data_IF_328315824692
#
_entry.id   IF_328315824692
#
_cell.length_a   1.000
_cell.length_b   1.000
_cell.length_c   1.000
_cell.angle_alpha   90.00
_cell.angle_beta   90.00
_cell.angle_gamma   90.00
#
_symmetry.space_group_name_H-M   'P 1'
#
loop_
_entity.id
_entity.type
_entity.pdbx_description
1 polymer ?
#
# COMPACT_ATOMS: atom_id res chain seq x y z
N UNK A 1 -6.94 -14.85 -10.31
CA UNK A 1 -7.36 -13.23 -9.87
C UNK A 1 -8.68 -13.36 -9.39
N UNK A 2 -8.46 -13.94 -8.00
CA UNK A 2 -9.98 -14.01 -7.47
C UNK A 2 -10.72 -12.82 -6.69
N UNK A 3 -11.45 -12.08 -7.19
CA UNK A 3 -12.46 -10.99 -6.57
C UNK A 3 -11.38 -9.99 -6.17
N UNK A 4 -10.58 -8.93 -6.75
CA UNK A 4 -10.40 -7.77 -6.11
C UNK A 4 -11.84 -7.06 -5.50
N UNK A 5 -11.46 -6.43 -4.40
CA UNK A 5 -12.63 -5.60 -4.16
C UNK A 5 -12.42 -4.25 -5.26
N UNK A 6 -13.59 -4.31 -5.88
CA UNK A 6 -13.57 -2.69 -6.82
C UNK A 6 -14.36 -1.75 -5.85
N UNK A 7 -13.24 -0.74 -5.36
CA UNK A 7 -13.59 0.49 -5.04
C UNK A 7 -13.55 -0.18 -3.29
N UNK A 8 -12.70 -0.52 -2.78
CA UNK A 8 -12.02 -1.09 -1.48
C UNK A 8 -12.29 1.08 -0.63
N UNK A 9 -13.29 0.70 0.63
CA UNK A 9 -13.34 2.28 1.03
C UNK A 9 -12.53 1.94 2.90
N UNK A 10 -12.31 0.95 2.68
CA UNK A 10 -11.38 0.58 3.73
C UNK A 10 -10.07 0.18 3.26
N UNK A 11 -9.01 0.90 2.97
CA UNK A 11 -7.76 0.03 2.77
C UNK A 11 -6.94 -0.02 3.96
N UNK A 12 -6.87 -1.05 4.49
CA UNK A 12 -5.67 -0.68 5.73
C UNK A 12 -4.08 -0.98 5.39
N UNK A 13 -3.31 -0.22 5.46
CA UNK A 13 -1.67 -0.44 4.87
C UNK A 13 -0.74 -0.81 6.24
N UNK A 14 -0.37 -1.78 5.95
CA UNK A 14 1.05 -2.16 7.16
C UNK A 14 2.52 -2.16 6.58
N UNK A 15 2.80 -0.40 6.15
CA UNK A 15 3.79 -0.51 4.97
C UNK A 15 4.05 0.99 4.75
N UNK A 16 5.00 1.71 5.13
CA UNK A 16 4.81 3.27 4.83
C UNK A 16 5.23 3.26 3.51
N UNK A 17 5.82 2.75 3.21
CA UNK A 17 6.20 2.97 1.70
C UNK A 17 5.21 2.48 0.83
N UNK A 18 3.82 1.15 1.06
CA UNK A 18 2.96 0.75 0.22
C UNK A 18 2.06 2.29 0.89
N UNK A 19 2.06 3.11 2.26
CA UNK A 19 1.04 3.95 2.13
C UNK A 19 1.27 5.15 1.19
N UNK A 20 2.87 5.51 1.16
CA UNK A 20 3.37 7.01 -0.26
C UNK A 20 3.08 6.11 -1.31
N UNK A 21 2.90 5.16 -2.01
CA UNK A 21 2.13 4.68 -3.22
C UNK A 21 0.80 5.12 -3.44
N UNK A 22 0.36 4.49 -2.15
CA UNK A 22 -1.12 4.95 -2.29
C UNK A 22 -1.71 6.15 -2.03
N UNK A 23 -0.95 6.35 -1.62
CA UNK A 23 -1.46 8.35 -1.64
C UNK A 23 -0.84 8.90 -2.91
N UNK A 24 0.18 8.18 -3.78
CA UNK A 24 0.48 8.91 -5.32
C UNK A 24 -0.57 9.02 -6.01
N UNK A 25 -1.23 7.61 -6.06
CA UNK A 25 -2.12 7.53 -6.67
C UNK A 25 -4.21 8.09 -6.58
N UNK A 26 -3.66 9.36 -5.44
CA UNK A 26 -4.88 10.16 -4.70
C UNK A 26 -5.66 9.11 -3.87
N UNK A 27 -5.10 7.54 -3.60
CA UNK A 27 -5.99 6.92 -2.71
C UNK A 27 -5.69 7.01 -1.00
N UNK A 28 -6.76 6.50 -0.54
CA UNK A 28 -6.41 6.88 1.01
C UNK A 28 -6.53 5.66 1.88
N UNK A 29 -5.77 5.33 2.56
CA UNK A 29 -5.75 4.50 3.94
C UNK A 29 -6.63 5.00 4.62
N UNK A 30 -6.88 3.82 6.00
CA UNK A 30 -7.33 4.00 7.36
C UNK A 30 -6.64 3.54 8.51
N UNK A 31 -5.62 3.20 8.17
CA UNK A 31 -4.24 2.89 9.12
C UNK A 31 -2.78 3.09 8.10
N UNK A 32 -2.19 2.93 9.32
CA UNK A 32 -0.35 3.43 8.71
C UNK A 32 0.46 2.54 9.96
N UNK A 33 1.89 1.97 9.67
CA UNK A 33 2.60 1.60 10.19
C UNK A 33 3.50 2.74 11.32
N UNK A 34 3.74 2.42 12.65
CA UNK A 34 4.25 3.25 13.12
C UNK A 34 5.76 3.66 12.37
N UNK A 35 6.35 4.95 12.63
CA UNK A 35 7.40 5.79 12.37
C UNK A 35 8.02 6.79 13.51
N UNK A 36 8.77 6.75 13.81
CA UNK A 36 9.45 8.07 14.08
C UNK A 36 9.42 9.17 12.69
N UNK A 37 9.63 9.08 11.82
CA UNK A 37 9.74 9.76 10.56
C UNK A 37 8.48 10.65 10.71
N UNK A 38 8.76 11.97 10.22
CA UNK A 38 7.47 13.08 10.58
C UNK A 38 6.83 13.08 9.11
N UNK A 39 5.29 12.14 9.30
CA UNK A 39 4.57 12.46 8.46
C UNK A 39 3.54 12.93 8.04
N UNK A 40 3.20 13.46 6.96
CA UNK A 40 2.02 14.61 6.67
C UNK A 40 0.72 14.52 7.97
N UNK A 41 0.50 15.77 8.05
CA UNK A 41 -0.97 15.69 9.09
C UNK A 41 -2.09 15.02 9.07
N UNK A 42 -2.66 14.64 7.57
CA UNK A 42 -2.75 13.64 7.34
C UNK A 42 -2.95 12.34 7.27
N UNK A 43 -1.51 12.02 7.71
CA UNK A 43 -0.86 10.68 7.56
C UNK A 43 -1.29 10.30 9.15
N UNK A 44 -0.40 11.37 9.88
CA UNK A 44 0.29 11.25 11.68
C UNK A 44 -1.98 10.81 12.32
N UNK A 45 -2.68 11.49 11.51
CA UNK A 45 -4.25 11.47 11.99
C UNK A 45 -4.66 9.61 12.08
N UNK A 46 -3.96 8.93 10.89
CA UNK A 46 -4.38 7.55 10.76
C UNK A 46 -4.07 6.77 12.05
N UNK A 47 -4.85 5.82 12.35
CA UNK A 47 -4.39 4.86 13.68
C UNK A 47 -2.96 3.97 12.99
N UNK A 48 -2.13 4.11 13.70
CA UNK A 48 -0.76 3.60 13.80
C UNK A 48 -1.10 1.91 14.47
N UNK A 49 -0.70 1.03 13.80
CA UNK A 49 -1.18 -0.65 13.38
C UNK A 49 0.01 -1.34 14.25
N UNK A 50 1.32 -0.49 15.09
CA UNK A 50 2.57 -0.74 15.07
C UNK A 50 3.65 -0.75 14.35
N UNK A 51 4.41 -1.31 14.20
CA UNK A 51 5.44 -1.47 13.52
C UNK A 51 5.39 -2.11 12.08
N UNK A 52 6.13 -2.07 10.98
CA UNK A 52 5.93 -2.61 9.84
C UNK A 52 6.24 -4.08 10.16
N UNK A 53 7.46 -4.50 11.20
CA UNK A 53 8.00 -5.61 11.68
C UNK A 53 6.85 -6.23 12.41
N UNK A 54 6.10 -5.72 13.18
CA UNK A 54 5.28 -6.01 14.29
C UNK A 54 3.76 -5.72 14.11
N UNK A 55 3.04 -5.73 13.56
CA UNK A 55 1.61 -5.27 13.41
C UNK A 55 0.59 -5.64 14.12
N UNK A 56 0.05 -4.73 14.97
CA UNK A 56 -0.99 -5.14 16.01
C UNK A 56 -2.26 -5.53 15.30
N UNK A 57 -2.73 -6.99 14.57
CA UNK A 57 -3.27 -7.70 14.45
C UNK A 57 -4.88 -7.25 14.98
N UNK A 58 -5.17 -7.01 16.14
CA UNK A 58 -6.60 -6.88 17.04
C UNK A 58 -7.03 -5.48 16.45
N UNK A 59 -6.10 -4.52 16.53
CA UNK A 59 -6.32 -3.08 15.99
C UNK A 59 -6.43 -3.17 14.69
N UNK A 60 -5.71 -3.91 13.34
CA UNK A 60 -6.64 -4.25 12.24
C UNK A 60 -7.41 -5.08 11.88
N UNK A 61 -7.76 -6.05 12.38
CA UNK A 61 -9.21 -6.61 12.98
C UNK A 61 -9.97 -5.97 13.14
N UNK A 62 -9.70 -5.13 14.50
CA UNK A 62 -10.73 -3.84 14.83
C UNK A 62 -11.26 -2.22 13.99
N UNK A 63 -10.70 -2.26 13.19
CA UNK A 63 -10.65 -1.18 12.13
C UNK A 63 -11.66 -1.81 10.76
N UNK A 64 -11.51 -2.78 10.49
CA UNK A 64 -12.75 -3.82 9.59
C UNK A 64 -12.33 -3.51 8.33
N UNK A 65 -10.86 -3.86 7.83
CA UNK A 65 -10.58 -3.71 6.47
C UNK A 65 -11.49 -4.32 5.32
N UNK A 66 -11.62 -3.71 4.52
CA UNK A 66 -11.91 -4.31 2.75
C UNK A 66 -10.55 -4.89 2.38
N UNK A 67 -9.87 -4.35 2.68
CA UNK A 67 -8.22 -4.42 2.17
C UNK A 67 -7.28 -4.69 2.55
N UNK A 68 -6.39 -5.52 3.02
CA UNK A 68 -4.83 -5.14 3.50
C UNK A 68 -3.58 -5.14 2.92
N UNK A 69 -2.56 -4.29 2.68
CA UNK A 69 -1.85 -3.79 1.58
C UNK A 69 -0.77 -3.94 2.57
N UNK A 70 0.54 -5.29 2.08
CA UNK A 70 1.46 -5.59 2.87
C UNK A 70 2.38 -5.78 1.76
N UNK A 71 3.62 -5.94 2.77
CA UNK A 71 4.72 -6.64 1.99
C UNK A 71 5.16 -8.51 2.07
N UNK A 72 5.70 -8.96 1.15
CA UNK A 72 5.85 -10.48 1.50
C UNK A 72 6.84 -10.71 1.98
N UNK A 73 7.88 -10.19 1.99
CA UNK A 73 8.83 -10.39 3.10
C UNK A 73 8.85 -10.04 4.71
N UNK A 74 8.25 -8.90 4.74
CA UNK A 74 7.22 -8.59 6.51
C UNK A 74 6.54 -9.21 6.90
N UNK A 75 4.93 -9.42 5.95
CA UNK A 75 3.68 -9.58 6.61
C UNK A 75 3.13 -11.27 6.06
N UNK A 76 4.06 -11.84 4.98
CA UNK A 76 3.25 -13.08 4.90
C UNK A 76 2.75 -14.20 5.96
N UNK A 77 3.59 -13.73 6.95
CA UNK A 77 3.37 -14.43 8.19
C UNK A 77 1.96 -14.00 9.09
N UNK A 78 0.90 -13.12 8.61
CA UNK A 78 -0.36 -12.96 9.06
C UNK A 78 -1.31 -13.04 7.65
N UNK A 79 -1.19 -13.86 6.72
CA UNK A 79 -1.83 -13.65 5.50
C UNK A 79 -2.78 -15.08 6.14
N UNK A 80 -2.35 -16.07 6.74
CA UNK A 80 -3.43 -17.06 7.26
C UNK A 80 -4.62 -16.57 7.71
N UNK A 81 -4.04 -15.47 9.04
CA UNK A 81 -5.36 -14.96 9.72
C UNK A 81 -5.89 -14.09 9.23
N UNK A 82 -5.46 -13.29 8.53
CA UNK A 82 -6.00 -12.03 7.24
C UNK A 82 -7.49 -13.07 6.79
N UNK A 83 -6.92 -14.10 5.99
CA UNK A 83 -7.46 -15.44 5.28
C UNK A 83 -8.68 -15.81 6.12
N UNK A 84 -8.33 -16.23 7.43
CA UNK A 84 -9.40 -17.20 8.14
C UNK A 84 -10.04 -15.83 8.67
N UNK A 85 -10.19 -13.98 8.12
CA UNK A 85 -10.91 -13.47 8.66
C UNK A 85 -11.67 -13.13 7.27
N UNK A 86 -11.77 -14.09 6.65
CA UNK A 86 -11.90 -13.31 5.14
C UNK A 86 -11.54 -11.99 5.12
N UNK A 87 -10.54 -11.22 5.07
CA UNK A 87 -9.98 -10.08 4.57
C UNK A 87 -9.26 -10.49 3.51
N UNK A 88 -9.55 -9.65 2.35
CA UNK A 88 -8.60 -9.66 1.31
C UNK A 88 -6.98 -8.65 1.71
N UNK A 89 -6.22 -9.53 0.99
CA UNK A 89 -5.02 -9.25 1.54
C UNK A 89 -4.07 -9.33 0.12
N UNK A 90 -3.37 -8.21 -0.05
CA UNK A 90 -2.37 -8.07 -1.15
C UNK A 90 -0.92 -7.89 -0.72
N UNK A 91 -0.12 -8.77 -0.72
CA UNK A 91 1.32 -8.78 -0.32
C UNK A 91 2.29 -7.99 -1.45
N UNK A 92 2.72 -6.84 -1.36
CA UNK A 92 3.59 -6.38 -2.40
C UNK A 92 5.11 -7.15 -2.19
N UNK A 93 5.55 -7.99 -3.54
CA UNK A 93 7.30 -8.53 -2.99
C UNK A 93 7.62 -7.41 -3.80
N UNK A 94 8.62 -6.19 -3.27
CA UNK A 94 9.28 -4.70 -3.73
C UNK A 94 10.54 -5.69 -3.41
N UNK A 95 11.21 -5.03 -4.71
CA UNK A 95 12.68 -5.54 -5.21
C UNK A 95 13.05 -4.72 -5.67
N UNK A 96 12.40 -3.75 -5.55
CA UNK A 96 12.62 -1.86 -6.31
C UNK A 96 11.96 -1.38 -7.24
N UNK A 97 12.91 -1.06 -8.19
CA UNK A 97 12.50 0.35 -9.12
C UNK A 97 11.60 -0.45 -10.18
N UNK A 98 11.96 -1.61 -10.59
CA UNK A 98 10.96 -2.25 -11.36
C UNK A 98 9.72 -2.97 -10.74
N UNK A 99 9.39 -2.65 -9.64
CA UNK A 99 8.08 -3.16 -9.12
C UNK A 99 7.31 -1.84 -9.13
N UNK A 100 7.89 -0.68 -9.06
CA UNK A 100 6.79 0.65 -8.46
C UNK A 100 6.05 1.05 -9.59
N UNK A 101 6.28 0.79 -11.13
CA UNK A 101 5.19 0.60 -11.75
C UNK A 101 3.71 -0.51 -11.66
N UNK A 102 4.40 -1.86 -11.79
CA UNK A 102 2.78 -2.65 -11.36
C UNK A 102 2.20 -2.47 -10.28
N UNK A 103 2.80 -1.78 -8.90
CA UNK A 103 2.55 -1.66 -8.23
C UNK A 103 1.43 -0.30 -8.25
N UNK A 104 2.07 1.06 -8.67
CA UNK A 104 1.64 1.77 -8.93
C UNK A 104 0.07 1.48 -9.92
N UNK A 105 0.10 1.04 -10.90
CA UNK A 105 -0.92 0.63 -12.29
C UNK A 105 -1.91 -0.22 -10.88
N UNK A 106 -1.17 -1.19 -9.78
CA UNK A 106 -2.83 -2.00 -9.18
C UNK A 106 -3.65 -1.27 -8.14
N UNK A 107 -2.98 -0.22 -7.58
CA UNK A 107 -3.32 0.65 -6.80
C UNK A 107 -4.39 1.92 -7.46
N UNK A 108 -3.79 2.39 -8.62
CA UNK A 108 -4.94 2.87 -9.20
C UNK A 108 -5.74 2.33 -10.05
N UNK A 109 -5.94 0.79 -9.92
CA UNK A 109 -6.98 0.04 -10.37
C UNK A 109 -7.78 -0.23 -9.39
N UNK A 110 -7.40 -0.64 -8.16
CA UNK A 110 -7.64 -0.95 -6.72
C UNK A 110 -8.87 0.22 -6.47
N UNK A 111 -8.22 1.63 -6.66
CA UNK A 111 -8.72 2.82 -5.64
C UNK A 111 -9.44 3.70 -7.05
N UNK A 112 -9.31 2.68 -8.50
CA UNK A 112 -9.99 3.48 -9.29
C UNK A 112 -9.85 4.75 -9.88
N UNK A 113 -8.66 4.98 -9.21
CA UNK A 113 -8.00 6.30 -10.00
C UNK A 113 -6.45 6.02 -11.01
N UNK A 114 -7.03 5.37 -12.28
CA UNK A 114 -6.32 4.65 -13.11
C UNK A 114 -5.57 5.77 -13.65
N UNK A 115 -6.02 6.96 -14.07
CA UNK A 115 -5.76 8.02 -14.93
C UNK A 115 -4.70 8.61 -14.03
N UNK A 116 -4.93 8.64 -12.76
CA UNK A 116 -3.61 9.31 -12.13
C UNK A 116 -2.69 8.67 -11.78
N UNK A 117 -2.94 7.39 -11.55
CA UNK A 117 -1.78 6.18 -11.93
C UNK A 117 -1.08 6.27 -13.42
N UNK A 118 -1.73 6.21 -14.08
CA UNK A 118 -0.75 6.80 -15.52
C UNK A 118 0.01 7.83 -15.09
N UNK A 119 -0.62 8.89 -14.62
CA UNK A 119 0.21 10.17 -14.37
C UNK A 119 1.59 9.87 -13.59
N UNK A 120 1.53 9.47 -13.04
CA UNK A 120 2.53 9.17 -11.39
C UNK A 120 3.17 8.11 -12.41
N UNK A 121 3.07 6.76 -13.02
CA UNK A 121 4.21 5.91 -13.71
C UNK A 121 4.48 6.92 -14.64
N UNK A 122 3.85 7.48 -15.83
CA UNK A 122 4.67 8.39 -16.77
C UNK A 122 5.38 9.28 -16.27
N UNK A 123 5.33 10.16 -14.63
CA UNK A 123 6.65 11.07 -14.46
C UNK A 123 7.60 9.78 -13.78
N UNK A 124 7.41 8.69 -13.29
CA UNK A 124 8.42 7.88 -12.67
C UNK A 124 9.06 7.40 -13.90
N UNK A 125 8.37 6.88 -14.92
CA UNK A 125 9.34 6.14 -16.06
C UNK A 125 10.44 7.35 -16.63
N UNK A 126 9.70 8.68 -16.81
CA UNK A 126 10.60 9.75 -16.98
C UNK A 126 11.63 10.30 -16.30
N UNK A 127 11.25 10.28 -15.07
CA UNK A 127 12.51 10.13 -14.11
C UNK A 127 13.81 8.87 -13.76
N UNK A 128 13.25 7.80 -14.11
CA UNK A 128 14.72 7.00 -14.61
C UNK A 128 15.43 6.86 -15.45
N UNK A 129 14.71 7.09 -16.68
CA UNK A 129 15.21 7.35 -18.09
C UNK A 129 16.61 8.74 -17.85
N UNK A 130 15.81 9.79 -17.17
CA UNK A 130 16.70 10.64 -16.74
C UNK A 130 18.18 10.44 -16.05
N UNK A 131 17.73 9.56 -15.12
CA UNK A 131 18.65 8.87 -14.53
C UNK A 131 19.77 8.21 -15.32
N UNK A 132 19.21 6.86 -15.98
CA UNK A 132 19.95 6.52 -16.94
C UNK A 132 20.63 7.04 -18.10
N UNK A 133 20.05 8.16 -18.20
CA UNK A 133 20.53 8.72 -19.29
C UNK A 133 22.11 9.90 -18.69
N UNK A 134 22.40 9.98 -17.05
CA UNK A 134 23.29 10.81 -17.03
C UNK A 134 24.29 10.11 -16.36
N UNK A 135 24.63 8.40 -16.20
CA UNK A 135 26.00 7.37 -16.21
C UNK A 135 25.92 7.26 -17.22
#
# INVERSE_FOLDING_TARGET
FVNSPKDPQRIAVLSNSVLSMLYAVDGKAISRASTTDKLAPDLEALPALGQTANINMEQLLGLKPDVVLGLVNQHKKYESQLQANNIPTVLFDYDGIKDNVPMLTFLGELTNHQDKAKSVIATYESNIQKVKDAI
#
